data_IF_350242432809
#
_entry.id   IF_350242432809
#
_cell.length_a   1.000
_cell.length_b   1.000
_cell.length_c   1.000
_cell.angle_alpha   90.00
_cell.angle_beta   90.00
_cell.angle_gamma   90.00
#
_symmetry.space_group_name_H-M   'P 1'
#
loop_
_entity.id
_entity.type
_entity.pdbx_description
1 polymer ?
#
# COMPACT_ATOMS: atom_id res chain seq x y z
N UNK A 1 -64.90 2.16 42.17
CA UNK A 1 -64.57 3.35 41.42
C UNK A 1 -63.95 2.88 39.98
N UNK A 2 -65.28 3.30 39.36
CA UNK A 2 -66.05 4.10 38.35
C UNK A 2 -65.38 4.75 37.37
N UNK A 3 -66.17 3.97 36.16
CA UNK A 3 -66.28 4.61 34.36
C UNK A 3 -65.00 4.36 33.48
N UNK A 4 -65.12 3.66 32.65
CA UNK A 4 -66.06 3.84 31.32
C UNK A 4 -66.07 4.75 30.74
N UNK A 5 -66.10 4.52 29.10
CA UNK A 5 -66.43 5.51 28.00
C UNK A 5 -65.10 6.06 27.19
N UNK A 6 -64.44 4.98 25.76
CA UNK A 6 -66.09 4.65 24.87
C UNK A 6 -65.70 6.33 24.02
N UNK A 7 -65.30 5.78 22.58
CA UNK A 7 -65.96 5.91 21.58
C UNK A 7 -64.85 5.72 19.97
N UNK A 8 -65.52 4.84 19.23
CA UNK A 8 -65.13 4.97 17.81
C UNK A 8 -65.74 6.02 17.03
N UNK A 9 -65.47 6.52 15.94
CA UNK A 9 -66.11 7.42 14.66
C UNK A 9 -64.60 7.87 14.37
N UNK A 10 -64.35 8.21 12.97
CA UNK A 10 -64.67 7.73 11.93
C UNK A 10 -64.30 8.60 10.45
N UNK A 11 -63.90 7.72 9.49
CA UNK A 11 -64.19 8.33 7.99
C UNK A 11 -64.11 9.67 8.15
N UNK A 12 -63.08 10.57 7.12
CA UNK A 12 -63.08 10.86 5.44
C UNK A 12 -61.89 11.32 4.83
N UNK A 13 -61.96 10.71 3.87
CA UNK A 13 -60.87 10.93 2.33
C UNK A 13 -60.91 12.37 2.59
N UNK A 14 -59.87 13.36 2.60
CA UNK A 14 -59.75 14.75 1.53
C UNK A 14 -59.10 14.41 0.75
N UNK A 15 -59.08 14.27 -0.33
CA UNK A 15 -58.32 14.40 -1.77
C UNK A 15 -57.56 16.32 -1.62
N UNK A 16 -56.27 16.09 -1.49
CA UNK A 16 -55.54 17.19 -1.54
C UNK A 16 -54.20 16.93 -2.48
N UNK A 17 -54.57 17.08 -3.91
CA UNK A 17 -53.73 17.14 -4.77
C UNK A 17 -52.28 18.56 -4.66
N UNK A 18 -51.60 18.12 -3.89
CA UNK A 18 -50.27 18.64 -4.08
C UNK A 18 -49.60 18.38 -5.09
N UNK A 19 -49.88 19.45 -6.37
CA UNK A 19 -48.73 19.21 -7.50
C UNK A 19 -47.41 19.08 -7.28
N UNK A 20 -46.27 18.29 -7.69
CA UNK A 20 -45.07 18.48 -7.38
C UNK A 20 -44.40 19.32 -6.42
N UNK A 21 -43.33 18.96 -5.71
CA UNK A 21 -41.99 19.00 -5.93
C UNK A 21 -41.31 18.12 -5.90
N UNK A 22 -41.24 17.24 -6.81
CA UNK A 22 -40.00 16.66 -7.57
C UNK A 22 -38.74 17.39 -6.81
N UNK A 23 -37.83 17.31 -5.74
CA UNK A 23 -36.81 17.57 -5.12
C UNK A 23 -36.30 17.74 -6.12
N UNK A 24 -35.93 18.19 -7.63
CA UNK A 24 -34.99 18.32 -8.97
C UNK A 24 -33.45 17.88 -7.75
N UNK A 25 -32.72 16.28 -7.81
CA UNK A 25 -31.48 16.12 -7.31
C UNK A 25 -30.51 17.15 -7.99
N UNK A 26 -30.32 18.29 -7.56
CA UNK A 26 -28.96 19.02 -8.10
C UNK A 26 -27.78 18.38 -8.13
N UNK A 27 -27.56 17.66 -9.24
CA UNK A 27 -26.63 16.68 -9.59
C UNK A 27 -25.38 18.21 -9.53
N UNK A 28 -24.48 17.94 -8.95
CA UNK A 28 -23.24 18.77 -9.00
C UNK A 28 -22.87 18.78 -10.13
N UNK A 29 -22.96 19.64 -11.18
CA UNK A 29 -21.82 19.38 -12.17
C UNK A 29 -20.51 20.17 -11.63
N UNK A 30 -20.21 20.17 -10.61
CA UNK A 30 -19.51 20.52 -10.32
C UNK A 30 -17.86 20.40 -11.36
N UNK A 31 -17.09 21.30 -11.70
CA UNK A 31 -15.53 21.35 -12.32
C UNK A 31 -15.23 20.08 -11.03
N UNK A 32 -14.40 18.94 -12.03
CA UNK A 32 -13.02 18.32 -11.51
C UNK A 32 -12.80 18.76 -10.58
N UNK A 33 -12.63 18.51 -9.56
CA UNK A 33 -11.69 19.33 -7.46
C UNK A 33 -10.19 19.20 -8.92
N UNK A 34 -10.17 20.68 -9.07
CA UNK A 34 -8.59 20.61 -9.02
C UNK A 34 -7.56 20.34 -7.87
N UNK A 35 -7.09 19.09 -7.70
CA UNK A 35 -5.93 18.83 -7.07
C UNK A 35 -5.75 19.62 -5.80
N UNK A 36 -7.06 18.87 -4.91
CA UNK A 36 -6.87 19.17 -3.17
C UNK A 36 -5.66 18.30 -3.06
N UNK A 37 -4.86 19.09 -2.44
CA UNK A 37 -3.54 17.95 -1.89
C UNK A 37 -3.72 16.92 -1.21
N UNK A 38 -5.21 16.97 -0.32
CA UNK A 38 -5.04 15.68 0.92
C UNK A 38 -5.97 14.87 0.17
N UNK A 39 -6.55 15.10 -1.18
CA UNK A 39 -7.62 13.83 -1.71
C UNK A 39 -6.62 12.94 -2.55
N UNK A 40 -6.52 12.22 -2.85
CA UNK A 40 -6.59 10.76 -3.64
C UNK A 40 -7.80 10.86 -4.49
N UNK A 41 -6.87 11.01 -6.03
CA UNK A 41 -7.92 11.53 -7.12
C UNK A 41 -7.33 10.29 -8.07
N UNK A 42 -8.89 9.50 -8.24
CA UNK A 42 -8.52 8.47 -9.19
C UNK A 42 -9.66 8.93 -9.98
N UNK A 43 -8.71 8.48 -11.35
CA UNK A 43 -10.01 8.83 -13.26
C UNK A 43 -10.27 7.33 -13.65
N UNK A 44 -11.32 6.91 -13.49
CA UNK A 44 -11.65 5.77 -13.62
C UNK A 44 -12.01 5.83 -15.40
N UNK A 45 -12.75 7.11 -15.79
CA UNK A 45 -12.81 6.72 -17.35
C UNK A 45 -12.98 8.86 -17.99
N UNK A 46 -13.25 9.25 -19.06
CA UNK A 46 -13.34 10.31 -19.33
C UNK A 46 -14.79 11.04 -18.67
N UNK A 47 -15.92 10.38 -18.07
CA UNK A 47 -16.92 10.87 -17.42
C UNK A 47 -17.36 10.79 -16.04
N UNK A 48 -16.15 9.55 -15.70
CA UNK A 48 -16.56 9.46 -13.79
C UNK A 48 -14.92 9.31 -13.20
N UNK A 49 -15.16 9.95 -12.34
CA UNK A 49 -13.28 10.01 -11.51
C UNK A 49 -14.00 9.62 -9.80
N UNK A 50 -13.37 9.58 -9.36
CA UNK A 50 -13.74 9.26 -7.19
C UNK A 50 -11.90 9.63 -6.80
N UNK A 51 -12.68 10.65 -5.70
CA UNK A 51 -11.91 11.59 -4.99
C UNK A 51 -11.73 10.77 -3.61
N UNK A 52 -11.05 10.19 -3.01
CA UNK A 52 -11.24 10.12 -1.48
C UNK A 52 -10.08 10.62 -0.88
N UNK A 53 -10.87 11.32 0.35
CA UNK A 53 -9.65 12.51 0.95
C UNK A 53 -10.51 13.30 2.70
N UNK A 54 -9.73 14.22 2.56
CA UNK A 54 -8.63 14.25 3.96
C UNK A 54 -7.86 13.64 4.34
N UNK A 55 -7.09 13.01 3.34
CA UNK A 55 -6.09 12.14 3.77
C UNK A 55 -4.80 13.19 4.29
N UNK A 56 -3.92 12.70 5.06
CA UNK A 56 -2.58 13.34 5.31
C UNK A 56 -1.59 12.40 4.87
N UNK A 57 -0.73 12.77 4.42
CA UNK A 57 0.62 12.73 3.25
C UNK A 57 1.53 12.79 4.48
N UNK A 58 2.34 11.18 4.55
CA UNK A 58 3.43 11.25 4.56
C UNK A 58 4.58 11.52 3.71
N UNK A 59 4.70 11.59 2.55
CA UNK A 59 5.53 12.33 1.73
C UNK A 59 4.83 13.69 1.10
N UNK A 60 5.73 14.52 0.45
CA UNK A 60 5.20 15.49 -0.65
C UNK A 60 3.73 15.64 -1.19
N UNK A 61 3.14 14.24 -1.45
CA UNK A 61 1.83 14.47 -2.17
C UNK A 61 1.44 12.95 -1.39
N UNK A 62 -0.40 13.14 -1.45
CA UNK A 62 -0.75 11.96 -1.42
C UNK A 62 -1.13 10.52 -2.53
N UNK A 63 -0.57 11.21 -3.51
CA UNK A 63 -0.66 10.49 -4.64
C UNK A 63 1.03 9.43 -4.08
N UNK A 64 2.10 9.93 -3.78
CA UNK A 64 3.17 9.21 -3.32
C UNK A 64 3.18 8.08 -2.10
N UNK A 65 2.35 8.30 -1.45
CA UNK A 65 1.50 7.47 -0.07
C UNK A 65 1.09 6.19 -0.74
N UNK A 66 0.18 6.26 -1.73
CA UNK A 66 -0.77 4.90 -2.60
C UNK A 66 0.04 4.74 -3.71
N UNK A 67 -0.23 3.34 -4.24
CA UNK A 67 0.24 2.66 -5.45
C UNK A 67 -1.48 2.73 -6.32
N UNK A 68 -1.48 3.01 -7.38
CA UNK A 68 -2.55 2.88 -8.05
C UNK A 68 -2.73 2.48 -9.29
N UNK A 69 -3.41 0.94 -9.20
CA UNK A 69 -2.90 -0.13 -10.45
C UNK A 69 -4.23 0.00 -10.98
N UNK A 70 -4.21 0.17 -12.73
CA UNK A 70 -5.65 -0.40 -13.32
C UNK A 70 -5.80 -1.77 -14.04
N UNK A 71 -6.96 -2.81 -13.83
CA UNK A 71 -7.07 -3.67 -14.65
C UNK A 71 -8.39 -3.63 -15.02
N UNK A 72 -8.90 -3.87 -15.94
CA UNK A 72 -9.90 -3.63 -17.09
C UNK A 72 -11.09 -2.96 -16.10
N UNK A 73 -12.12 -2.83 -15.44
CA UNK A 73 -13.17 -2.24 -15.49
C UNK A 73 -12.50 -1.93 -13.78
N UNK A 74 -11.35 -2.19 -13.01
CA UNK A 74 -11.17 -2.65 -11.69
C UNK A 74 -9.78 -1.75 -11.19
N UNK A 75 -9.95 -0.86 -10.20
CA UNK A 75 -8.81 -0.07 -10.19
C UNK A 75 -8.35 -0.49 -8.61
N UNK A 76 -7.26 -0.96 -8.44
CA UNK A 76 -6.43 -1.71 -7.02
C UNK A 76 -5.93 -0.60 -6.33
N UNK A 77 -5.60 0.05 -5.45
CA UNK A 77 -5.26 1.25 -4.45
C UNK A 77 -4.65 0.55 -3.59
N UNK A 78 -3.56 0.43 -3.04
CA UNK A 78 -3.06 0.12 -1.87
C UNK A 78 -1.61 1.04 -1.40
N UNK A 79 -1.66 0.97 -0.18
CA UNK A 79 -0.74 2.03 0.23
C UNK A 79 0.95 1.27 0.41
N UNK A 80 2.12 2.56 -0.02
CA UNK A 80 3.15 2.09 -0.08
C UNK A 80 3.63 2.32 1.36
N UNK A 81 3.00 2.59 2.18
CA UNK A 81 3.50 3.33 3.25
C UNK A 81 2.88 2.68 4.66
N UNK A 82 3.08 1.87 6.08
CA UNK A 82 2.46 1.19 6.97
C UNK A 82 1.54 2.72 7.49
N UNK A 83 2.22 3.84 7.65
CA UNK A 83 1.92 4.91 8.47
C UNK A 83 0.82 6.01 7.08
N UNK A 84 0.93 5.96 6.17
CA UNK A 84 -0.33 6.10 5.04
C UNK A 84 -1.58 6.19 5.96
N UNK A 85 -2.76 7.15 6.03
CA UNK A 85 -3.72 7.33 6.42
C UNK A 85 -4.72 6.02 5.66
N UNK A 86 -5.52 4.96 6.34
CA UNK A 86 -6.86 4.38 5.95
C UNK A 86 -7.56 5.47 5.05
N UNK A 87 -8.83 4.57 4.74
CA UNK A 87 -9.61 5.45 3.89
C UNK A 87 -11.04 5.46 4.41
N UNK A 88 -10.73 4.19 5.32
CA UNK A 88 -12.49 4.31 6.50
C UNK A 88 -12.06 5.85 7.33
N UNK A 89 -13.90 5.94 7.25
CA UNK A 89 -13.90 7.64 8.24
C UNK A 89 -13.69 8.62 6.97
N UNK A 90 -13.10 8.80 5.40
CA UNK A 90 -13.02 9.65 5.25
C UNK A 90 -13.86 10.03 3.90
N UNK A 91 -13.58 11.01 3.43
CA UNK A 91 -14.53 11.94 2.51
C UNK A 91 -14.32 11.14 1.02
N UNK A 92 -15.65 10.72 0.73
CA UNK A 92 -16.05 9.92 -0.85
C UNK A 92 -16.45 10.99 -1.74
N UNK A 93 -16.06 11.13 -3.32
CA UNK A 93 -16.48 12.19 -4.10
C UNK A 93 -16.92 11.36 -5.39
N UNK A 94 -17.91 10.41 -6.03
CA UNK A 94 -17.78 10.24 -7.04
C UNK A 94 -18.58 11.26 -8.03
N UNK A 95 -17.72 11.89 -8.86
CA UNK A 95 -18.29 12.67 -9.74
C UNK A 95 -18.06 12.31 -11.26
N UNK A 96 -19.26 12.41 -11.63
CA UNK A 96 -19.70 11.79 -12.94
C UNK A 96 -20.44 12.91 -13.71
N UNK A 97 -20.74 12.87 -14.97
CA UNK A 97 -21.78 13.36 -16.17
C UNK A 97 -22.58 12.46 -15.84
N UNK A 98 -22.36 11.10 -15.71
CA UNK A 98 -24.05 10.18 -15.96
C UNK A 98 -24.38 10.15 -13.97
N UNK A 99 -26.14 9.49 -14.36
CA UNK A 99 -26.40 9.25 -13.15
C UNK A 99 -25.73 7.80 -12.82
N UNK A 100 -25.37 7.74 -11.40
CA UNK A 100 -24.51 6.59 -10.41
C UNK A 100 -25.50 6.05 -9.26
N UNK A 101 -25.22 4.69 -9.07
CA UNK A 101 -25.67 4.07 -7.70
C UNK A 101 -24.23 3.46 -7.51
N UNK A 102 -23.92 3.89 -6.51
CA UNK A 102 -22.51 3.29 -5.50
C UNK A 102 -23.08 2.57 -4.15
N UNK A 103 -21.78 1.69 -4.11
CA UNK A 103 -22.33 0.85 -3.16
C UNK A 103 -21.02 0.24 -2.61
N UNK A 104 -21.20 0.51 -1.20
CA UNK A 104 -19.24 0.22 -0.77
C UNK A 104 -19.86 -1.12 -0.04
N UNK A 105 -18.82 -1.93 0.13
CA UNK A 105 -18.28 -3.45 0.38
C UNK A 105 -17.32 -3.24 1.30
N UNK A 106 -16.84 -3.82 2.88
CA UNK A 106 -15.83 -4.01 3.60
C UNK A 106 -16.09 -5.41 3.63
N UNK A 107 -14.76 -5.90 3.82
CA UNK A 107 -14.27 -7.26 3.82
C UNK A 107 -13.44 -7.67 5.01
N UNK A 108 -14.69 -7.69 5.98
CA UNK A 108 -14.03 -7.64 7.24
C UNK A 108 -13.34 -9.42 7.92
N UNK A 109 -11.99 -8.97 8.45
CA UNK A 109 -11.54 -9.79 8.67
C UNK A 109 -10.50 -9.72 10.00
N UNK A 110 -9.64 -10.51 9.98
CA UNK A 110 -8.51 -10.27 11.56
C UNK A 110 -7.42 -10.17 11.15
N UNK A 111 -6.62 -9.29 11.44
CA UNK A 111 -5.05 -9.07 11.09
C UNK A 111 -4.38 -9.52 12.49
N UNK A 112 -3.31 -10.27 12.26
CA UNK A 112 -2.42 -10.99 13.07
C UNK A 112 -0.93 -10.24 13.06
N UNK A 113 -1.01 -9.50 14.42
CA UNK A 113 -0.16 -7.97 14.36
C UNK A 113 1.44 -8.04 14.76
N UNK A 114 2.03 -9.48 14.40
CA UNK A 114 3.13 -10.08 14.98
C UNK A 114 4.11 -9.53 14.18
N UNK A 115 3.97 -9.16 12.42
CA UNK A 115 4.55 -9.10 11.83
C UNK A 115 4.53 -7.52 11.60
N UNK A 116 5.53 -6.42 12.15
CA UNK A 116 5.43 -5.12 11.83
C UNK A 116 5.34 -4.80 10.59
N UNK A 117 6.20 -5.91 8.63
CA UNK A 117 6.43 -5.45 7.79
C UNK A 117 5.22 -5.69 6.93
N UNK A 118 4.46 -6.76 7.35
CA UNK A 118 3.22 -7.10 6.27
C UNK A 118 2.22 -7.36 7.12
N UNK A 119 1.03 -6.72 6.63
CA UNK A 119 -0.56 -7.03 6.93
C UNK A 119 -0.85 -8.48 7.30
N UNK A 120 -1.38 -9.73 8.15
CA UNK A 120 -1.19 -10.97 8.21
C UNK A 120 -2.72 -11.61 8.35
N UNK A 121 -3.97 -11.01 7.42
CA UNK A 121 -5.35 -11.77 7.92
C UNK A 121 -5.57 -13.22 7.22
N UNK A 122 -6.62 -13.41 8.80
CA UNK A 122 -6.68 -14.48 8.54
C UNK A 122 -7.83 -14.94 7.06
N UNK A 123 -7.75 -16.40 6.72
CA UNK A 123 -8.77 -17.28 6.09
C UNK A 123 -9.79 -17.40 6.34
N UNK A 124 -10.61 -15.97 7.47
CA UNK A 124 -11.72 -16.03 7.97
C UNK A 124 -12.41 -14.30 7.29
N UNK A 125 -13.71 -14.08 6.78
CA UNK A 125 -13.93 -12.79 6.42
C UNK A 125 -15.56 -12.90 6.30
N UNK A 126 -16.45 -11.79 6.30
CA UNK A 126 -17.59 -11.33 6.12
C UNK A 126 -17.64 -9.82 5.21
N UNK A 127 -18.26 -9.84 4.02
CA UNK A 127 -18.77 -8.72 3.49
C UNK A 127 -19.89 -8.21 4.12
N UNK A 128 -19.70 -6.64 4.47
CA UNK A 128 -20.63 -6.45 4.32
C UNK A 128 -20.56 -4.97 3.61
N UNK A 129 -22.10 -4.86 3.11
CA UNK A 129 -22.43 -3.87 1.92
C UNK A 129 -23.08 -2.90 2.23
N UNK A 130 -23.03 -1.81 1.94
CA UNK A 130 -23.78 -0.29 2.23
C UNK A 130 -24.08 0.69 1.17
N UNK A 131 -25.11 0.89 0.66
CA UNK A 131 -25.19 1.90 -0.11
C UNK A 131 -25.10 3.19 0.02
N UNK A 132 -24.55 4.12 -0.45
CA UNK A 132 -23.99 5.72 0.12
C UNK A 132 -24.40 6.24 -1.63
N UNK A 133 -24.41 8.16 -1.01
CA UNK A 133 -24.32 9.03 -2.07
C UNK A 133 -23.27 9.03 -2.79
N UNK A 134 -23.12 10.18 -3.79
CA UNK A 134 -22.06 10.51 -4.92
C UNK A 134 -21.52 11.55 -3.44
N UNK A 135 -21.57 11.93 -2.87
CA UNK A 135 -20.54 12.73 -1.64
C UNK A 135 -21.34 11.92 -0.49
N UNK A 136 -20.39 11.66 0.22
CA UNK A 136 -20.57 10.79 1.87
C UNK A 136 -19.29 10.53 2.35
N UNK A 137 -19.32 10.44 3.82
CA UNK A 137 -18.13 9.74 4.42
C UNK A 137 -18.39 8.63 4.59
N UNK A 138 -17.23 7.76 4.18
CA UNK A 138 -17.12 5.94 4.58
C UNK A 138 -16.82 5.91 6.03
N UNK A 139 -18.02 4.89 6.35
CA UNK A 139 -17.90 4.35 7.15
C UNK A 139 -16.63 4.24 7.95
N UNK A 140 -16.59 4.94 9.30
CA UNK A 140 -15.21 4.19 10.00
C UNK A 140 -14.89 2.87 10.29
N UNK A 141 -14.27 1.99 10.50
CA UNK A 141 -14.29 0.84 10.85
C UNK A 141 -15.12 0.30 12.13
N UNK A 142 -14.73 1.07 13.07
CA UNK A 142 -15.47 1.06 14.76
C UNK A 142 -16.70 1.05 14.56
N UNK A 143 -17.91 2.08 13.48
CA UNK A 143 -18.80 1.74 13.10
C UNK A 143 -19.27 0.07 12.23
N UNK A 144 -18.58 0.08 11.52
CA UNK A 144 -18.87 -1.28 10.81
C UNK A 144 -18.83 -2.11 11.60
N UNK A 145 -17.93 -2.18 12.61
CA UNK A 145 -17.36 -3.46 13.25
C UNK A 145 -18.65 -4.12 13.99
N UNK A 146 -19.43 -2.72 14.70
CA UNK A 146 -20.13 -3.00 15.29
C UNK A 146 -21.79 -2.94 15.22
N UNK A 147 -21.66 -3.22 13.65
CA UNK A 147 -22.80 -3.69 12.53
C UNK A 147 -23.55 -4.67 13.10
N UNK A 148 -24.77 -4.95 13.53
CA UNK A 148 -25.64 -6.32 13.54
C UNK A 148 -24.76 -7.86 13.12
N UNK A 149 -25.00 -7.69 11.91
CA UNK A 149 -24.31 -8.44 10.86
C UNK A 149 -22.98 -8.78 10.64
N UNK A 150 -21.97 -7.96 11.40
CA UNK A 150 -20.32 -8.33 11.48
C UNK A 150 -20.53 -8.95 13.09
N UNK A 151 -21.32 -8.25 13.63
CA UNK A 151 -21.67 -9.38 15.27
C UNK A 151 -21.88 -10.74 15.80
N UNK A 152 -22.85 -10.73 14.81
CA UNK A 152 -23.43 -12.16 14.32
C UNK A 152 -22.56 -13.12 13.74
N UNK A 153 -22.29 -12.68 12.72
CA UNK A 153 -20.74 -13.38 12.27
C UNK A 153 -19.65 -13.39 12.70
N UNK A 154 -19.04 -12.76 13.95
CA UNK A 154 -18.25 -12.64 14.88
C UNK A 154 -18.57 -13.95 15.91
N UNK A 155 -19.05 -13.65 16.56
CA UNK A 155 -20.12 -14.88 18.03
C UNK A 155 -20.36 -16.14 17.02
N UNK A 156 -20.74 -16.09 15.96
CA UNK A 156 -20.99 -17.62 15.52
C UNK A 156 -20.01 -18.59 14.68
N UNK A 157 -18.94 -17.86 14.45
CA UNK A 157 -17.58 -17.99 13.98
C UNK A 157 -16.38 -18.24 15.55
N UNK A 158 -16.88 -18.14 16.30
CA UNK A 158 -16.12 -17.74 17.31
C UNK A 158 -14.53 -18.81 17.74
N UNK A 159 -15.06 -19.67 17.33
CA UNK A 159 -14.21 -21.27 17.47
C UNK A 159 -12.95 -20.68 16.59
N UNK A 160 -13.52 -20.80 15.30
CA UNK A 160 -12.75 -21.01 13.62
C UNK A 160 -11.86 -19.43 13.65
N UNK A 161 -12.67 -18.35 14.40
CA UNK A 161 -11.76 -17.26 14.59
C UNK A 161 -10.79 -18.08 15.03
N UNK A 162 -10.55 -18.04 16.72
CA UNK A 162 -9.53 -18.44 17.69
C UNK A 162 -8.37 -19.39 17.15
N UNK A 163 -9.33 -20.55 16.34
CA UNK A 163 -8.55 -21.43 15.69
C UNK A 163 -7.55 -21.20 14.70
N UNK A 164 -7.93 -20.09 14.12
CA UNK A 164 -7.21 -19.56 12.98
C UNK A 164 -6.10 -18.71 14.02
N UNK A 165 -6.31 -17.81 14.68
CA UNK A 165 -5.33 -16.52 15.15
C UNK A 165 -4.16 -17.54 15.77
N UNK A 166 -4.74 -18.68 16.96
CA UNK A 166 -3.61 -19.68 16.96
C UNK A 166 -2.94 -20.27 16.67
N UNK A 167 -2.86 -21.11 15.17
CA UNK A 167 -2.38 -21.89 14.53
C UNK A 167 -1.26 -20.59 13.60
N UNK A 168 -1.85 -19.57 13.40
CA UNK A 168 -1.12 -17.49 12.78
C UNK A 168 -0.17 -17.50 13.60
N UNK A 169 -0.48 -17.34 15.05
CA UNK A 169 0.45 -17.23 16.16
C UNK A 169 1.79 -18.18 16.32
N UNK A 170 1.29 -19.28 16.45
CA UNK A 170 2.62 -20.62 16.29
C UNK A 170 3.26 -20.58 15.19
N UNK A 171 2.51 -20.58 13.96
CA UNK A 171 3.39 -20.73 12.98
C UNK A 171 4.51 -19.97 12.51
N UNK A 172 3.57 -18.27 13.00
CA UNK A 172 4.37 -17.34 12.81
C UNK A 172 5.85 -17.32 13.90
N UNK A 173 5.51 -17.59 15.26
CA UNK A 173 6.63 -17.53 16.31
C UNK A 173 7.38 -19.08 16.02
N UNK A 174 7.16 -19.94 15.70
CA UNK A 174 7.33 -21.42 15.44
C UNK A 174 8.38 -21.00 14.25
N UNK A 175 8.49 -20.49 13.57
CA UNK A 175 9.26 -20.09 12.03
C UNK A 175 10.78 -19.28 12.52
N UNK A 176 11.03 -18.74 13.78
CA UNK A 176 11.89 -18.32 14.16
C UNK A 176 12.77 -19.13 15.27
N UNK A 177 14.02 -19.03 14.83
CA UNK A 177 15.44 -19.78 16.45
C UNK A 177 14.73 -18.84 17.90
N UNK A 178 14.60 -20.15 18.86
CA UNK A 178 14.75 -19.69 19.96
C UNK A 178 15.17 -18.64 20.30
N UNK A 179 16.96 -18.44 19.95
CA UNK A 179 17.84 -18.04 20.76
C UNK A 179 17.12 -16.44 19.21
N UNK A 180 17.18 -16.30 18.91
CA UNK A 180 16.39 -14.95 18.20
C UNK A 180 15.32 -14.88 18.66
N UNK A 181 14.21 -15.27 18.99
CA UNK A 181 13.36 -14.89 19.56
C UNK A 181 13.45 -14.36 20.98
N UNK A 182 13.96 -14.81 21.86
CA UNK A 182 14.36 -14.79 23.19
C UNK A 182 15.80 -13.42 23.43
N UNK A 183 16.33 -12.82 21.94
CA UNK A 183 17.26 -12.01 21.85
C UNK A 183 16.32 -10.75 21.42
N UNK A 184 15.77 -11.20 20.43
CA UNK A 184 14.86 -9.94 19.76
C UNK A 184 13.62 -9.73 20.99
N UNK A 185 13.36 -10.49 21.52
CA UNK A 185 11.66 -10.27 22.01
C UNK A 185 11.67 -10.82 22.86
N UNK A 186 12.29 -10.79 24.46
CA UNK A 186 12.18 -11.72 25.33
C UNK A 186 10.49 -12.42 25.53
N UNK A 187 9.79 -10.83 26.18
CA UNK A 187 8.45 -11.16 26.24
C UNK A 187 7.39 -11.64 25.16
N UNK A 188 7.67 -11.66 23.81
CA UNK A 188 7.27 -12.53 22.94
C UNK A 188 7.49 -14.23 22.83
N UNK A 189 9.07 -14.31 22.98
CA UNK A 189 9.13 -15.73 23.80
C UNK A 189 8.65 -16.48 25.01
N UNK A 190 8.53 -15.62 25.97
CA UNK A 190 7.47 -15.97 27.29
C UNK A 190 6.20 -16.41 26.74
N UNK A 191 5.56 -15.55 25.92
CA UNK A 191 3.87 -15.71 25.65
C UNK A 191 3.69 -16.69 24.84
N UNK A 192 4.66 -16.92 23.75
CA UNK A 192 4.67 -17.99 22.96
C UNK A 192 4.89 -19.43 23.30
N UNK A 193 6.26 -19.31 24.24
CA UNK A 193 6.63 -20.56 25.02
C UNK A 193 5.57 -21.50 26.07
N UNK A 194 4.13 -20.10 26.40
CA UNK A 194 3.02 -20.23 27.50
C UNK A 194 1.89 -20.81 26.45
N UNK A 195 1.89 -20.31 25.00
CA UNK A 195 0.46 -20.28 24.28
C UNK A 195 0.87 -21.89 23.60
N UNK A 196 1.70 -21.88 23.60
CA UNK A 196 2.30 -23.64 22.61
C UNK A 196 1.84 -24.88 23.16
N UNK A 197 1.94 -24.80 24.23
CA UNK A 197 1.37 -26.07 25.15
C UNK A 197 -0.30 -25.61 25.74
N UNK A 198 -0.93 -25.22 25.04
CA UNK A 198 -2.29 -25.04 25.53
C UNK A 198 -3.46 -25.63 24.71
N UNK A 199 -4.20 -26.57 25.32
CA UNK A 199 -4.86 -27.52 24.62
C UNK A 199 -5.87 -26.49 23.82
N UNK A 200 -5.97 -27.27 22.38
CA UNK A 200 -7.41 -26.97 21.81
C UNK A 200 -8.21 -26.51 22.40
N UNK A 201 -8.76 -27.60 23.50
CA UNK A 201 -10.03 -27.62 23.95
C UNK A 201 -10.05 -25.98 24.88
N UNK A 202 -9.07 -24.99 25.16
CA UNK A 202 -8.61 -24.39 25.80
C UNK A 202 -8.49 -22.82 24.92
N UNK A 203 -8.66 -23.00 23.77
CA UNK A 203 -8.06 -21.34 22.76
C UNK A 203 -9.62 -20.63 23.16
N UNK A 204 -10.22 -21.03 23.83
CA UNK A 204 -11.23 -19.36 24.06
C UNK A 204 -11.37 -19.14 25.37
N UNK A 205 -10.26 -19.52 26.06
CA UNK A 205 -10.02 -18.93 27.27
C UNK A 205 -8.72 -17.71 26.94
N UNK A 206 -8.50 -17.92 26.14
CA UNK A 206 -7.32 -16.88 25.00
C UNK A 206 -8.03 -15.65 24.90
N UNK A 207 -7.33 -14.56 25.66
CA UNK A 207 -7.35 -13.11 24.44
C UNK A 207 -7.20 -12.83 23.23
N UNK A 208 -7.99 -12.72 22.41
CA UNK A 208 -7.40 -12.79 21.31
C UNK A 208 -6.72 -11.90 20.43
N UNK A 209 -6.20 -10.56 21.09
CA UNK A 209 -5.48 -9.28 20.81
C UNK A 209 -4.14 -9.59 21.49
N UNK A 210 -4.43 -9.67 23.41
CA UNK A 210 -3.17 -9.60 24.18
C UNK A 210 -2.77 -10.99 23.91
N UNK A 211 -3.01 -12.21 23.92
CA UNK A 211 -2.41 -13.47 24.35
C UNK A 211 -2.07 -13.79 22.11
N UNK A 212 -3.09 -13.51 21.19
CA UNK A 212 -2.75 -14.27 19.97
C UNK A 212 -2.69 -13.02 18.99
N UNK A 213 -2.29 -12.27 19.51
CA UNK A 213 -2.47 -10.79 18.60
C UNK A 213 -2.58 -10.65 17.37
N UNK A 214 -3.42 -10.57 17.77
CA UNK A 214 -4.88 -10.87 17.10
C UNK A 214 -5.86 -9.60 16.74
N UNK A 215 -6.20 -8.48 16.04
CA UNK A 215 -7.42 -7.82 15.84
C UNK A 215 -8.12 -7.42 14.97
N UNK A 216 -9.50 -7.71 15.13
CA UNK A 216 -10.67 -7.46 14.31
C UNK A 216 -9.85 -6.03 13.45
N UNK A 217 -10.19 -6.31 11.85
CA UNK A 217 -9.93 -5.17 10.89
C UNK A 217 -10.67 -5.48 10.02
N UNK A 218 -10.03 -4.82 8.56
CA UNK A 218 -10.94 -5.27 7.31
C UNK A 218 -9.50 -5.14 6.30
N UNK A 219 -9.67 -6.05 5.55
CA UNK A 219 -8.76 -6.46 4.32
C UNK A 219 -8.68 -5.30 3.26
N UNK A 220 -9.86 -4.83 3.16
CA UNK A 220 -10.27 -3.98 1.55
C UNK A 220 -11.79 -3.41 2.21
N UNK A 221 -11.57 -2.04 1.50
CA UNK A 221 -12.54 -1.60 0.83
C UNK A 221 -13.21 -1.71 -0.37
N UNK A 222 -14.29 -2.11 -0.96
CA UNK A 222 -14.58 -1.82 -2.40
C UNK A 222 -16.05 -1.16 -2.54
N UNK A 223 -15.44 -0.27 -3.51
CA UNK A 223 -16.19 0.53 -4.25
C UNK A 223 -16.68 0.26 -5.75
N UNK A 224 -18.33 -0.55 -5.13
CA UNK A 224 -18.85 -0.22 -6.63
C UNK A 224 -20.14 0.44 -7.52
N UNK A 225 -19.26 1.32 -8.60
CA UNK A 225 -20.01 2.33 -8.95
C UNK A 225 -20.88 1.60 -10.77
N UNK A 226 -21.91 1.87 -10.48
CA UNK A 226 -22.83 1.34 -11.29
C UNK A 226 -23.13 2.82 -12.11
N UNK A 227 -22.84 3.01 -13.36
CA UNK A 227 -23.16 4.30 -14.14
C UNK A 227 -24.33 3.49 -14.99
N UNK A 228 -25.60 4.34 -14.43
CA UNK A 228 -27.16 3.71 -14.77
C UNK A 228 -27.28 4.40 -16.47
N UNK A 229 -26.93 5.22 -16.85
CA UNK A 229 -26.70 5.67 -18.21
C UNK A 229 -26.35 4.80 -19.15
N UNK A 230 -25.13 4.32 -18.88
CA UNK A 230 -24.33 3.59 -20.33
C UNK A 230 -24.33 1.80 -19.29
N UNK A 231 -25.39 1.55 -18.44
CA UNK A 231 -25.29 0.10 -17.63
C UNK A 231 -23.57 -0.50 -17.05
N UNK A 232 -22.72 0.24 -17.24
CA UNK A 232 -21.45 -0.44 -16.79
C UNK A 232 -20.88 0.18 -15.38
N UNK A 233 -20.53 -1.23 -14.96
CA UNK A 233 -20.08 -1.21 -13.58
C UNK A 233 -18.32 -0.93 -13.66
N UNK A 234 -17.77 -0.11 -12.70
CA UNK A 234 -16.78 0.32 -12.37
C UNK A 234 -16.53 -0.58 -10.36
N UNK A 235 -15.33 -0.40 -10.57
CA UNK A 235 -15.04 -1.34 -9.51
C UNK A 235 -13.60 -0.47 -8.62
N UNK A 236 -13.36 0.21 -7.53
CA UNK A 236 -12.31 0.74 -7.14
C UNK A 236 -12.16 -0.25 -5.55
N UNK A 237 -10.91 -1.06 -5.23
CA UNK A 237 -10.89 -1.69 -4.54
C UNK A 237 -9.79 -1.20 -3.11
N UNK A 238 -9.46 -0.65 -2.70
CA UNK A 238 -8.54 0.02 -1.70
C UNK A 238 -8.38 -1.58 -1.03
N UNK A 239 -6.97 -1.68 -1.04
CA UNK A 239 -6.41 -3.15 -0.10
C UNK A 239 -5.64 -2.67 1.34
N UNK A 240 -5.39 -2.92 1.92
CA UNK A 240 -4.14 -2.96 3.44
C UNK A 240 -3.21 -3.41 3.05
N UNK A 241 -3.25 -5.01 2.36
CA UNK A 241 -2.53 -5.71 2.05
C UNK A 241 -1.56 -5.10 1.20
N UNK A 242 -0.44 -4.96 0.70
CA UNK A 242 0.34 -5.20 -0.89
C UNK A 242 -0.67 -6.28 -1.32
N UNK A 243 -1.23 -5.64 -2.43
CA UNK A 243 -1.12 -6.84 -3.56
C UNK A 243 -0.34 -7.97 -3.84
N UNK A 244 -0.82 -9.19 -2.94
CA UNK A 244 0.02 -10.09 -3.61
C UNK A 244 -0.09 -9.98 -4.77
N UNK A 245 1.23 -10.00 -5.48
CA UNK A 245 1.89 -9.89 -6.92
C UNK A 245 0.66 -10.30 -8.30
N UNK A 246 -0.16 -9.67 -8.10
CA UNK A 246 -1.46 -9.78 -9.37
C UNK A 246 -0.75 -10.08 -10.32
N UNK A 247 0.38 -9.51 -10.53
CA UNK A 247 0.80 -9.73 -11.63
C UNK A 247 1.68 -11.04 -11.71
N UNK A 248 1.54 -12.38 -11.23
CA UNK A 248 1.32 -13.25 -11.07
C UNK A 248 0.65 -13.90 -11.93
N UNK A 249 0.53 -13.37 -13.25
CA UNK A 249 0.09 -13.98 -14.61
C UNK A 249 0.80 -13.49 -15.50
N UNK A 250 2.09 -13.73 -15.77
CA UNK A 250 2.28 -13.81 -17.33
C UNK A 250 2.96 -12.44 -17.52
N UNK A 251 3.05 -11.12 -17.41
CA UNK A 251 4.23 -10.59 -17.82
C UNK A 251 5.59 -11.02 -16.78
N UNK A 252 7.17 -11.09 -17.18
CA UNK A 252 7.86 -11.46 -16.41
C UNK A 252 8.54 -10.21 -16.00
N UNK A 253 8.18 -9.76 -14.46
CA UNK A 253 8.95 -9.32 -14.06
C UNK A 253 10.27 -10.29 -13.61
N UNK A 254 10.95 -9.85 -15.05
CA UNK A 254 12.88 -9.79 -14.55
C UNK A 254 12.85 -9.01 -13.47
N UNK A 255 12.98 -9.71 -11.98
CA UNK A 255 13.85 -9.35 -11.03
C UNK A 255 15.38 -8.83 -12.15
N UNK A 256 15.51 -7.63 -11.91
CA UNK A 256 16.40 -6.70 -12.24
C UNK A 256 17.85 -7.63 -11.89
N UNK A 257 18.48 -7.76 -12.69
CA UNK A 257 19.53 -8.60 -12.62
C UNK A 257 20.56 -7.32 -11.98
N UNK A 258 21.00 -6.98 -10.93
CA UNK A 258 21.89 -5.87 -10.47
C UNK A 258 23.20 -6.19 -11.04
N UNK A 259 23.70 -7.22 -11.57
CA UNK A 259 25.09 -7.75 -11.88
C UNK A 259 25.72 -7.37 -12.75
N UNK A 260 26.87 -6.79 -12.38
CA UNK A 260 28.19 -6.04 -13.20
C UNK A 260 28.31 -4.72 -12.70
N UNK A 261 28.69 -3.92 -13.84
CA UNK A 261 29.46 -2.99 -13.38
C UNK A 261 28.80 -1.52 -14.05
N UNK A 262 28.52 -0.79 -13.07
CA UNK A 262 28.17 0.78 -12.90
C UNK A 262 29.08 1.90 -13.22
N UNK A 263 29.05 2.22 -13.85
CA UNK A 263 30.46 3.52 -14.41
C UNK A 263 29.86 4.97 -15.07
N UNK A 264 30.69 6.06 -14.57
CA UNK A 264 30.34 7.21 -15.00
C UNK A 264 31.74 7.79 -15.26
N UNK A 265 32.27 8.53 -16.03
CA UNK A 265 33.29 9.02 -16.50
C UNK A 265 32.75 10.62 -15.85
N UNK A 266 33.81 11.45 -15.55
CA UNK A 266 33.52 12.79 -14.73
C UNK A 266 33.86 13.80 -15.27
N UNK A 267 34.83 13.32 -16.16
CA UNK A 267 35.74 14.40 -16.86
C UNK A 267 35.16 15.13 -18.28
N UNK A 268 35.40 15.94 -18.74
CA UNK A 268 35.18 16.42 -20.10
C UNK A 268 35.68 15.43 -21.44
N UNK A 269 35.42 15.27 -22.58
CA UNK A 269 35.89 14.38 -23.57
C UNK A 269 37.27 14.84 -23.70
N UNK A 270 37.71 16.12 -24.53
CA UNK A 270 39.10 16.57 -24.21
C UNK A 270 40.01 16.58 -23.07
N UNK A 271 39.17 16.10 -21.86
CA UNK A 271 40.19 16.07 -20.70
C UNK A 271 41.58 15.21 -20.30
N UNK A 272 42.46 15.86 -20.24
CA UNK A 272 43.73 14.71 -19.41
C UNK A 272 43.86 13.91 -19.01
N UNK A 273 42.66 14.31 -18.01
CA UNK A 273 42.55 13.71 -16.14
C UNK A 273 42.05 12.27 -16.50
N UNK A 274 42.70 11.34 -15.83
CA UNK A 274 41.99 9.59 -16.44
C UNK A 274 41.00 9.31 -14.94
N UNK A 275 40.22 8.34 -15.30
CA UNK A 275 39.21 7.67 -14.47
C UNK A 275 37.93 7.86 -14.29
N UNK A 276 37.24 6.57 -13.52
CA UNK A 276 35.97 6.21 -13.67
C UNK A 276 35.18 5.94 -12.02
N UNK A 277 33.90 6.68 -11.63
CA UNK A 277 33.51 6.00 -11.11
C UNK A 277 32.74 4.95 -11.12
N UNK A 278 32.56 3.60 -10.25
CA UNK A 278 32.63 2.45 -10.33
C UNK A 278 31.41 2.10 -9.18
N UNK A 279 30.61 0.86 -9.56
CA UNK A 279 29.65 0.49 -8.64
C UNK A 279 29.95 -0.79 -9.12
N UNK A 280 30.61 -2.13 -9.02
CA UNK A 280 30.70 -3.18 -9.21
C UNK A 280 29.49 -4.31 -8.16
N UNK A 281 28.64 -5.01 -8.75
CA UNK A 281 27.46 -5.88 -8.08
C UNK A 281 28.20 -7.05 -8.45
N UNK A 282 28.69 -8.13 -7.29
CA UNK A 282 29.09 -9.26 -8.37
C UNK A 282 28.97 -10.40 -7.31
N UNK A 283 28.78 -12.02 -7.77
CA UNK A 283 28.83 -13.18 -6.54
C UNK A 283 29.62 -12.77 -5.43
N UNK A 284 30.78 -12.46 -5.80
CA UNK A 284 32.40 -13.06 -5.17
C UNK A 284 32.67 -11.52 -4.45
N UNK A 285 32.38 -10.57 -5.06
CA UNK A 285 32.96 -8.92 -4.73
C UNK A 285 32.17 -7.71 -5.04
N UNK A 286 31.48 -6.83 -4.33
CA UNK A 286 30.98 -5.85 -4.25
C UNK A 286 31.60 -4.48 -3.72
N UNK A 287 31.86 -3.21 -4.65
CA UNK A 287 32.77 -2.62 -4.85
C UNK A 287 32.15 -1.08 -5.19
N UNK A 288 31.99 -0.03 -4.27
CA UNK A 288 32.11 1.40 -5.11
C UNK A 288 33.30 2.40 -4.55
N UNK A 289 33.59 2.65 -6.22
CA UNK A 289 35.09 2.98 -6.25
C UNK A 289 35.11 4.47 -7.09
N UNK A 290 36.31 5.06 -7.18
CA UNK A 290 37.02 5.77 -8.78
C UNK A 290 38.15 4.88 -8.60
N UNK A 291 38.06 4.74 -10.09
CA UNK A 291 39.37 4.24 -10.60
C UNK A 291 40.60 5.42 -11.79
N UNK A 292 41.11 5.79 -10.60
CA UNK A 292 41.91 7.03 -11.07
C UNK A 292 43.18 7.78 -10.58
N UNK A 293 43.43 8.93 -10.53
CA UNK A 293 44.18 9.43 -10.07
C UNK A 293 44.22 9.60 -8.37
N UNK A 294 43.03 9.69 -7.90
CA UNK A 294 42.54 9.92 -6.54
C UNK A 294 41.96 8.43 -6.30
N UNK A 295 42.66 7.77 -6.32
CA UNK A 295 41.61 6.44 -6.19
C UNK A 295 41.25 6.06 -4.80
N UNK A 296 39.84 5.57 -4.43
CA UNK A 296 39.12 5.03 -3.39
C UNK A 296 38.31 3.80 -3.77
N UNK A 297 38.09 2.89 -2.44
CA UNK A 297 37.51 1.62 -2.96
C UNK A 297 36.62 1.57 -1.37
N UNK A 298 35.17 1.34 -1.80
CA UNK A 298 34.48 0.71 -0.27
C UNK A 298 34.24 -0.83 -0.91
N UNK A 299 33.83 -1.92 0.11
CA UNK A 299 33.50 -2.80 0.28
C UNK A 299 31.88 -2.29 0.59
N UNK A 300 30.83 -2.63 -0.43
CA UNK A 300 29.58 -2.48 -0.19
C UNK A 300 28.70 -3.41 -0.03
N UNK A 301 27.35 -3.42 0.71
CA UNK A 301 26.76 -3.91 0.14
C UNK A 301 25.24 -2.91 -0.14
N UNK A 302 24.05 -3.94 -0.67
CA UNK A 302 23.48 -3.61 -0.97
C UNK A 302 21.80 -3.98 -0.86
N UNK A 303 21.01 -3.03 -1.23
CA UNK A 303 19.34 -3.79 -0.95
C UNK A 303 18.91 -3.33 -1.99
N UNK A 304 17.92 -3.95 -3.30
CA UNK A 304 17.54 -3.71 -4.07
C UNK A 304 15.52 -3.41 -4.03
N UNK A 305 15.32 -2.73 -4.63
CA UNK A 305 14.12 -2.84 -4.84
C UNK A 305 13.73 -3.09 -6.47
N UNK A 306 12.00 -2.72 -6.75
CA UNK A 306 11.72 -3.33 -8.54
C UNK A 306 12.43 -2.45 -9.03
N UNK A 307 13.28 -0.65 -8.67
CA UNK A 307 13.81 -0.33 -9.74
C UNK A 307 14.60 0.51 -8.97
N UNK A 308 15.36 0.48 -8.00
CA UNK A 308 16.53 1.39 -7.46
C UNK A 308 17.21 0.27 -6.37
N UNK A 309 18.89 0.76 -6.43
CA UNK A 309 19.54 -0.19 -5.63
C UNK A 309 20.15 1.01 -5.01
N UNK A 310 19.95 0.45 -3.63
CA UNK A 310 20.73 1.31 -2.77
C UNK A 310 22.01 0.66 -2.00
N UNK A 311 22.95 1.51 -1.77
CA UNK A 311 24.58 1.14 -1.72
C UNK A 311 24.83 1.62 -0.36
N UNK A 312 25.65 0.60 0.18
CA UNK A 312 25.81 0.64 1.87
C UNK A 312 27.58 0.47 2.16
N UNK A 313 28.38 1.20 2.73
CA UNK A 313 29.52 1.37 2.97
C UNK A 313 29.41 -0.38 4.18
N UNK A 314 29.93 -1.08 4.02
CA UNK A 314 30.23 -2.50 4.63
C UNK A 314 30.52 -2.39 6.07
N UNK A 315 31.32 -1.04 6.11
CA UNK A 315 32.16 -1.08 7.51
C UNK A 315 31.39 0.05 8.24
N UNK A 316 30.59 0.35 8.19
CA UNK A 316 29.76 1.32 8.38
C UNK A 316 28.61 1.33 8.99
N UNK A 317 27.87 1.32 9.69
CA UNK A 317 26.23 0.95 10.16
C UNK A 317 25.85 2.32 10.25
N UNK A 318 25.78 2.96 8.86
CA UNK A 318 24.51 3.87 8.61
C UNK A 318 23.21 3.88 7.72
N UNK A 319 22.56 4.41 8.25
CA UNK A 319 21.11 4.53 8.01
C UNK A 319 20.84 4.82 6.45
N UNK A 320 21.90 6.01 5.88
CA UNK A 320 21.81 6.99 4.43
C UNK A 320 22.98 5.63 3.55
N UNK A 321 22.77 5.64 2.42
CA UNK A 321 23.26 5.09 1.38
C UNK A 321 24.24 5.68 0.87
N UNK A 322 25.30 5.53 0.56
CA UNK A 322 26.23 5.84 -0.07
C UNK A 322 25.95 6.40 -1.84
N UNK A 323 25.42 5.53 -2.26
CA UNK A 323 24.76 5.71 -3.86
C UNK A 323 23.47 4.83 -3.60
N UNK A 324 22.99 5.75 -4.95
CA UNK A 324 21.45 4.87 -4.93
C UNK A 324 21.28 5.46 -6.82
N UNK A 325 21.15 4.01 -7.55
CA UNK A 325 20.95 3.65 -9.03
C UNK A 325 19.49 3.24 -8.97
N UNK A 326 19.19 4.30 -10.01
CA UNK A 326 17.42 4.09 -10.41
C UNK A 326 17.85 3.22 -11.86
N UNK A 327 16.90 2.14 -12.11
CA UNK A 327 16.91 1.97 -13.55
C UNK A 327 15.00 2.71 -13.91
N UNK A 328 15.33 3.17 -15.25
CA UNK A 328 14.08 3.73 -15.60
C UNK A 328 14.29 3.73 -17.30
N UNK A 329 13.41 2.53 -17.31
CA UNK A 329 13.26 1.64 -18.99
C UNK A 329 14.68 1.22 -19.32
N UNK A 330 15.33 1.36 -19.95
CA UNK A 330 16.73 0.68 -20.38
C UNK A 330 18.28 1.75 -20.10
N UNK A 331 17.47 2.23 -19.45
CA UNK A 331 18.29 3.50 -19.02
C UNK A 331 18.98 3.41 -17.66
N UNK A 332 20.15 3.76 -16.96
CA UNK A 332 20.57 3.81 -15.24
C UNK A 332 21.26 5.42 -15.11
N UNK A 333 20.37 5.47 -13.73
CA UNK A 333 20.98 6.82 -13.24
C UNK A 333 21.92 6.92 -11.60
N UNK A 334 22.70 7.55 -11.39
CA UNK A 334 23.35 7.46 -9.79
C UNK A 334 22.96 8.70 -9.65
N UNK A 335 22.55 8.87 -8.16
CA UNK A 335 22.92 9.62 -7.15
C UNK A 335 23.78 8.99 -6.04
N UNK A 336 24.99 10.30 -6.15
CA UNK A 336 25.88 9.83 -4.51
C UNK A 336 26.30 11.36 -4.14
N UNK A 337 26.94 11.51 -3.01
CA UNK A 337 27.39 12.80 -2.99
C UNK A 337 29.19 12.93 -2.99
N UNK A 338 29.62 10.98 -3.04
CA UNK A 338 31.29 10.77 -3.32
C UNK A 338 31.19 11.40 -4.98
N UNK A 339 30.29 11.24 -5.68
CA UNK A 339 30.40 12.07 -7.15
C UNK A 339 30.25 13.32 -7.58
N UNK A 340 31.33 13.66 -8.16
CA UNK A 340 32.11 14.71 -8.73
C UNK A 340 31.90 15.00 -9.86
N UNK A 341 31.07 15.76 -10.56
CA UNK A 341 30.99 15.86 -12.00
C UNK A 341 31.57 16.96 -12.67
N UNK A 342 32.24 17.24 -13.58
CA UNK A 342 33.07 18.00 -14.20
C UNK A 342 32.62 18.28 -15.61
N UNK A 343 31.94 17.29 -16.04
CA UNK A 343 30.93 16.99 -17.71
C UNK A 343 30.30 18.26 -17.57
N UNK A 344 30.13 19.46 -18.54
CA UNK A 344 29.55 20.05 -19.11
C UNK A 344 28.30 19.83 -20.12
N UNK A 345 28.63 18.50 -20.07
CA UNK A 345 27.24 17.79 -21.23
C UNK A 345 26.22 17.24 -20.54
N UNK A 346 26.64 16.81 -19.40
CA UNK A 346 25.97 15.59 -18.73
C UNK A 346 25.18 16.60 -17.26
N UNK A 347 23.88 16.99 -17.23
CA UNK A 347 23.16 17.58 -16.32
C UNK A 347 22.69 16.39 -15.34
N UNK A 348 22.80 16.75 -14.03
CA UNK A 348 22.15 16.04 -13.03
C UNK A 348 20.48 16.20 -12.76
N UNK A 349 20.05 15.04 -13.00
CA UNK A 349 18.51 14.69 -13.39
C UNK A 349 17.95 14.57 -12.10
N UNK A 350 16.85 14.94 -11.90
CA UNK A 350 16.06 14.48 -10.30
C UNK A 350 16.01 12.87 -9.94
N UNK A 351 16.80 12.04 -10.72
CA UNK A 351 17.44 10.53 -10.42
C UNK A 351 18.66 10.71 -10.59
N UNK A 352 19.74 11.45 -10.69
CA UNK A 352 21.23 11.82 -10.53
C UNK A 352 21.46 11.53 -11.97
N UNK A 353 22.81 11.43 -12.10
CA UNK A 353 23.65 11.79 -13.16
C UNK A 353 23.35 10.10 -13.98
N UNK A 354 23.12 10.11 -15.48
CA UNK A 354 23.31 8.77 -16.25
C UNK A 354 24.26 8.02 -16.01
N UNK A 355 23.92 6.93 -15.74
CA UNK A 355 25.43 5.79 -15.95
C UNK A 355 25.40 4.83 -16.50
N UNK A 356 26.21 4.43 -16.72
CA UNK A 356 26.48 3.46 -17.83
C UNK A 356 26.76 1.78 -17.12
N UNK A 357 25.83 0.67 -17.55
CA UNK A 357 26.16 -0.69 -17.09
C UNK A 357 27.05 -1.04 -18.21
N UNK A 358 27.73 -2.20 -17.38
CA UNK A 358 28.79 -2.95 -18.51
C UNK A 358 28.14 -4.43 -17.78
N UNK A 359 28.83 -5.76 -18.22
CA UNK A 359 28.28 -6.87 -17.64
C UNK A 359 30.09 -7.29 -16.75
N UNK A 360 31.11 -6.57 -17.29
CA UNK A 360 32.39 -7.03 -16.43
C UNK A 360 33.37 -5.75 -16.67
N UNK A 361 34.44 -5.94 -16.13
CA UNK A 361 35.42 -4.88 -15.84
C UNK A 361 36.03 -4.55 -17.46
N UNK A 362 35.79 -5.79 -17.90
CA UNK A 362 36.58 -5.87 -19.56
C UNK A 362 36.16 -4.74 -20.46
N UNK A 363 34.38 -4.68 -20.27
CA UNK A 363 33.22 -4.00 -21.28
C UNK A 363 33.35 -2.50 -20.39
N UNK A 364 34.60 -1.66 -19.64
CA UNK A 364 34.17 -0.51 -19.25
C UNK A 364 35.29 0.00 -20.25
N UNK A 365 35.36 0.97 -20.53
CA UNK A 365 36.33 2.08 -21.39
C UNK A 365 37.39 2.22 -20.27
N UNK A 366 38.76 2.70 -21.01
CA UNK A 366 39.72 3.80 -20.47
C UNK A 366 39.13 5.00 -20.09
N UNK A 367 38.40 5.18 -21.13
CA UNK A 367 38.21 7.05 -21.81
C UNK A 367 36.71 6.93 -22.01
N UNK A 368 36.34 8.49 -22.68
CA UNK A 368 35.02 8.68 -22.51
C UNK A 368 34.77 8.27 -24.18
N UNK A 369 33.66 7.83 -24.71
CA UNK A 369 33.43 7.96 -25.77
C UNK A 369 32.70 8.79 -26.08
#
# INVERSE_FOLDING_TARGET
MKYLIGLLIGFFSIFSCQKNNQKEINQSSGKLPTESKNYLNIKINNDLNVSIGELTSIDESINEDYEVINKHDTIYITKQFLESDNIDGKNIKVLSNHKTDINIKYDISFNFIGNEKESNYLPISYIISKKINSESILPSFEKIYNDIGVQNFVKTNKQKIYNQSYNTFIKYYGSMTENDLKSCCPADYENYSKIKKIDNNHLLSLDLEKDLITVPDYKSIIIDIKDLDSSKNYVVVFKKDKVEDLSKNSMITQKINWDGIYWLYPYNIDSEKQGNYYINISKDNNEFGFSGDIQFSYKINYKSTDNKLYIFDNNQSTVDPLAVIYKEKDKYYIKSDLIKMERTDLKETKNGYPIRWAKSSDDVPDSPQ
#
